data_IF_057627753157
#
_entry.id   IF_057627753157
#
_cell.length_a   1.000
_cell.length_b   1.000
_cell.length_c   1.000
_cell.angle_alpha   90.00
_cell.angle_beta   90.00
_cell.angle_gamma   90.00
#
_symmetry.space_group_name_H-M   'P 1'
#
loop_
_entity.id
_entity.type
_entity.pdbx_description
1 polymer ?
#
# COMPACT_ATOMS: atom_id res chain seq x y z
N UNK A 1 -91.49 -3.68 -19.41
CA UNK A 1 -90.49 -3.57 -17.81
C UNK A 1 -88.97 -3.44 -18.19
N UNK A 2 -88.30 -2.71 -18.12
CA UNK A 2 -86.67 -2.81 -17.99
C UNK A 2 -85.91 -4.13 -18.25
N UNK A 3 -85.16 -4.01 -18.99
CA UNK A 3 -84.03 -4.63 -19.30
C UNK A 3 -82.83 -5.11 -20.32
N UNK A 4 -81.87 -4.23 -20.52
CA UNK A 4 -80.52 -5.19 -20.99
C UNK A 4 -80.73 -5.02 -22.95
N UNK A 5 -80.18 -4.21 -23.07
CA UNK A 5 -80.05 -4.82 -24.51
C UNK A 5 -78.11 -5.51 -24.46
N UNK A 6 -78.30 -6.65 -25.09
CA UNK A 6 -76.77 -7.47 -25.64
C UNK A 6 -76.33 -6.61 -26.78
N UNK A 7 -75.26 -6.24 -27.25
CA UNK A 7 -74.44 -7.60 -27.78
C UNK A 7 -72.75 -7.05 -28.47
N UNK A 8 -72.12 -7.79 -28.53
CA UNK A 8 -70.45 -7.97 -28.21
C UNK A 8 -69.16 -8.15 -28.80
N UNK A 9 -68.72 -8.52 -28.69
CA UNK A 9 -67.08 -9.02 -29.67
C UNK A 9 -65.78 -8.13 -29.02
N UNK A 10 -64.81 -8.88 -28.58
CA UNK A 10 -63.59 -9.86 -29.33
C UNK A 10 -62.57 -8.57 -29.71
N UNK A 11 -61.75 -9.31 -29.89
CA UNK A 11 -60.80 -9.72 -29.17
C UNK A 11 -58.82 -9.07 -28.85
N UNK A 12 -57.86 -9.63 -28.32
CA UNK A 12 -56.79 -9.27 -28.01
C UNK A 12 -55.73 -7.85 -28.86
N UNK A 13 -54.78 -7.56 -27.74
CA UNK A 13 -53.31 -6.86 -27.98
C UNK A 13 -52.97 -5.72 -28.51
N UNK A 14 -51.51 -5.93 -28.86
CA UNK A 14 -51.04 -5.33 -27.34
C UNK A 14 -50.67 -3.96 -27.02
N UNK A 15 -50.40 -3.37 -26.11
CA UNK A 15 -50.31 -1.91 -25.92
C UNK A 15 -48.73 -1.81 -25.53
N UNK A 16 -47.78 -1.22 -26.47
CA UNK A 16 -46.77 -0.01 -26.47
C UNK A 16 -46.16 0.61 -25.18
N UNK A 17 -44.61 -0.29 -25.62
CA UNK A 17 -43.43 0.18 -25.04
C UNK A 17 -43.37 1.91 -24.74
N UNK A 18 -42.75 2.16 -23.72
CA UNK A 18 -43.20 3.95 -23.57
C UNK A 18 -41.80 4.16 -22.46
N UNK A 19 -40.63 4.58 -23.59
CA UNK A 19 -39.09 5.25 -22.72
C UNK A 19 -40.00 6.32 -21.65
N UNK A 20 -39.33 6.24 -20.69
CA UNK A 20 -38.85 7.42 -20.07
C UNK A 20 -37.43 7.73 -20.03
N UNK A 21 -36.95 9.32 -20.01
CA UNK A 21 -35.63 9.73 -20.37
C UNK A 21 -35.35 10.19 -19.39
N UNK A 22 -34.09 10.09 -19.08
CA UNK A 22 -32.63 10.94 -18.39
C UNK A 22 -33.29 11.83 -17.17
N UNK A 23 -32.49 12.18 -15.97
CA UNK A 23 -32.19 13.33 -15.82
C UNK A 23 -31.54 12.69 -13.95
N UNK A 24 -30.12 12.82 -14.24
CA UNK A 24 -29.34 13.57 -13.02
C UNK A 24 -28.93 13.28 -11.92
N UNK A 25 -28.04 12.59 -10.94
CA UNK A 25 -26.54 13.13 -11.09
C UNK A 25 -25.84 12.81 -9.86
N UNK A 26 -24.97 12.37 -9.44
CA UNK A 26 -23.63 12.87 -8.87
C UNK A 26 -23.38 11.28 -7.70
N UNK A 27 -23.20 10.49 -8.04
CA UNK A 27 -22.03 9.63 -7.70
C UNK A 27 -20.87 9.64 -8.17
N UNK A 28 -19.63 10.29 -7.42
CA UNK A 28 -18.42 10.29 -7.56
C UNK A 28 -17.78 8.60 -8.27
N UNK A 29 -17.74 8.69 -9.37
CA UNK A 29 -16.88 7.41 -9.84
C UNK A 29 -15.14 7.89 -9.44
N UNK A 30 -15.16 6.93 -8.46
CA UNK A 30 -14.07 6.17 -8.06
C UNK A 30 -13.16 5.74 -9.00
N UNK A 31 -12.51 7.03 -9.78
CA UNK A 31 -11.19 7.31 -10.44
C UNK A 31 -10.25 7.72 -9.38
N UNK A 32 -9.82 6.76 -8.83
CA UNK A 32 -8.74 6.79 -7.67
C UNK A 32 -7.84 5.54 -8.67
N UNK A 33 -6.87 6.38 -9.09
CA UNK A 33 -5.67 6.06 -8.72
C UNK A 33 -5.01 6.39 -7.77
N UNK A 34 -3.45 5.30 -7.61
CA UNK A 34 -2.78 5.89 -6.51
C UNK A 34 -2.88 7.11 -5.68
N UNK A 35 -3.70 7.13 -4.56
CA UNK A 35 -3.74 8.33 -3.94
C UNK A 35 -2.22 8.73 -3.92
N UNK A 36 -1.59 9.23 -4.01
CA UNK A 36 -0.45 10.65 -4.00
C UNK A 36 0.47 10.41 -2.59
N UNK A 37 0.68 9.49 -2.12
CA UNK A 37 0.41 8.96 -0.41
C UNK A 37 1.16 10.36 -0.10
N UNK A 38 0.89 11.23 0.99
CA UNK A 38 1.37 12.21 1.44
C UNK A 38 2.85 11.46 2.21
N UNK A 39 3.70 11.71 2.07
CA UNK A 39 5.26 11.86 2.63
C UNK A 39 6.04 12.87 2.32
N UNK A 40 6.05 13.70 3.29
CA UNK A 40 7.35 14.57 3.15
C UNK A 40 8.46 14.32 2.94
N UNK A 41 8.89 15.18 1.64
CA UNK A 41 10.51 14.34 0.82
C UNK A 41 11.60 14.59 2.45
N UNK A 42 12.05 13.71 2.95
CA UNK A 42 13.46 13.66 2.60
C UNK A 42 13.46 12.87 0.79
N UNK A 43 14.20 13.98 0.21
CA UNK A 43 14.44 13.30 -1.08
C UNK A 43 14.21 11.83 -1.93
N UNK A 44 13.10 11.38 -2.19
CA UNK A 44 12.45 10.49 -2.62
C UNK A 44 13.50 9.76 -3.68
N UNK A 45 14.22 10.32 -4.07
CA UNK A 45 15.62 10.15 -4.97
C UNK A 45 16.38 8.83 -3.57
N UNK A 46 16.42 9.34 -2.67
CA UNK A 46 17.33 8.70 -1.51
C UNK A 46 16.27 7.65 -0.92
N UNK A 47 14.90 7.91 -1.04
CA UNK A 47 14.64 6.87 -0.18
C UNK A 47 13.96 5.56 -1.58
N UNK A 48 13.75 5.74 -2.86
CA UNK A 48 14.17 4.80 -3.60
C UNK A 48 15.08 3.77 -3.48
N UNK A 49 16.15 4.23 -3.35
CA UNK A 49 17.56 3.82 -3.53
C UNK A 49 17.50 2.50 -2.15
N UNK A 50 16.91 2.44 -0.93
CA UNK A 50 16.59 1.00 -0.12
C UNK A 50 16.50 -0.34 -0.58
N UNK A 51 15.76 0.28 -2.02
CA UNK A 51 14.78 -0.77 -2.31
C UNK A 51 15.75 -1.22 -3.54
N UNK A 52 16.72 -0.96 -4.18
CA UNK A 52 17.29 -1.35 -5.33
C UNK A 52 18.54 -2.25 -4.62
N UNK A 53 19.05 -2.79 -3.42
CA UNK A 53 19.97 -3.72 -2.80
C UNK A 53 19.56 -5.37 -2.58
N UNK A 54 17.98 -5.07 -2.20
CA UNK A 54 17.54 -6.49 -2.07
C UNK A 54 16.90 -7.35 -2.88
N UNK A 55 17.84 -6.88 -4.25
CA UNK A 55 17.48 -7.61 -5.72
C UNK A 55 18.44 -8.34 -6.39
N UNK A 56 19.72 -8.51 -6.22
CA UNK A 56 20.57 -9.12 -6.89
C UNK A 56 20.78 -10.25 -6.77
N UNK A 57 21.17 -11.50 -7.61
CA UNK A 57 21.15 -12.69 -7.61
C UNK A 57 22.80 -12.79 -7.02
N UNK A 58 22.94 -13.67 -6.00
CA UNK A 58 24.19 -14.22 -5.63
C UNK A 58 24.64 -15.20 -6.59
N UNK A 59 26.00 -14.19 -7.26
CA UNK A 59 26.58 -15.02 -8.51
C UNK A 59 26.74 -16.84 -8.29
N UNK A 60 26.00 -17.59 -9.29
CA UNK A 60 25.97 -18.41 -9.43
C UNK A 60 27.33 -19.41 -9.82
N UNK A 61 27.98 -20.03 -9.07
CA UNK A 61 28.80 -21.20 -9.83
C UNK A 61 30.16 -21.26 -9.26
N UNK A 62 30.12 -22.02 -7.93
CA UNK A 62 31.42 -23.28 -7.89
C UNK A 62 30.79 -23.74 -6.80
N UNK A 63 30.09 -25.41 -7.01
CA UNK A 63 29.49 -25.61 -6.26
C UNK A 63 31.11 -27.24 -5.38
N UNK A 64 31.24 -27.24 -4.59
CA UNK A 64 32.28 -27.81 -3.75
C UNK A 64 31.63 -29.67 -3.69
N UNK A 65 31.96 -30.64 -3.62
CA UNK A 65 31.42 -31.35 -3.64
C UNK A 65 31.12 -32.05 -2.51
N UNK A 66 30.25 -33.07 -1.97
CA UNK A 66 29.82 -33.89 -0.91
C UNK A 66 30.75 -34.82 -0.70
N UNK A 67 31.51 -34.96 0.81
CA UNK A 67 32.05 -35.71 1.35
C UNK A 67 31.10 -35.66 2.92
N UNK A 68 30.36 -36.88 2.82
CA UNK A 68 30.24 -37.79 4.30
C UNK A 68 31.34 -37.81 5.20
N UNK A 69 31.21 -37.31 6.35
CA UNK A 69 30.56 -38.02 7.74
C UNK A 69 30.36 -37.30 8.86
N UNK A 70 30.21 -38.10 10.10
CA UNK A 70 28.78 -37.25 11.01
C UNK A 70 29.42 -36.66 12.24
N UNK A 71 28.08 -35.82 12.46
CA UNK A 71 28.08 -34.97 13.81
C UNK A 71 28.23 -35.84 15.03
N UNK A 72 29.02 -35.85 15.99
CA UNK A 72 29.00 -35.46 17.38
C UNK A 72 28.72 -34.65 18.40
N UNK A 73 27.66 -34.03 18.96
CA UNK A 73 27.24 -33.07 20.10
C UNK A 73 28.20 -33.26 21.36
N UNK A 74 28.22 -32.33 22.14
CA UNK A 74 28.78 -32.63 22.92
C UNK A 74 29.84 -31.14 23.64
N UNK A 75 28.27 -30.61 24.62
CA UNK A 75 28.21 -28.98 25.59
C UNK A 75 29.26 -29.52 26.60
N UNK A 76 30.70 -28.89 26.96
CA UNK A 76 30.79 -28.81 28.32
C UNK A 76 32.19 -27.42 28.45
N UNK A 77 31.71 -26.27 29.28
CA UNK A 77 32.57 -25.59 30.09
C UNK A 77 33.96 -25.37 30.04
N UNK A 78 33.96 -24.22 30.83
CA UNK A 78 35.46 -23.78 31.18
C UNK A 78 36.86 -23.10 30.47
N UNK A 79 36.76 -21.47 30.60
CA UNK A 79 37.40 -20.61 31.87
C UNK A 79 38.85 -20.58 32.07
N UNK A 80 39.18 -19.05 31.70
CA UNK A 80 40.85 -18.84 32.39
C UNK A 80 41.78 -18.57 31.77
N UNK A 81 42.16 -17.67 31.22
CA UNK A 81 43.26 -17.14 31.64
C UNK A 81 44.72 -17.92 31.52
N UNK A 82 45.80 -16.95 31.56
CA UNK A 82 46.58 -15.90 31.43
C UNK A 82 47.78 -15.76 30.66
N UNK A 83 48.30 -14.91 29.87
CA UNK A 83 49.39 -13.82 29.71
C UNK A 83 50.97 -14.30 30.19
N UNK A 84 51.64 -13.53 29.51
CA UNK A 84 52.86 -13.19 29.67
C UNK A 84 54.40 -14.22 28.75
N UNK A 85 55.51 -14.18 28.59
CA UNK A 85 56.17 -12.76 28.76
C UNK A 85 57.14 -12.96 27.36
N UNK A 86 57.45 -11.73 26.11
CA UNK A 86 58.51 -10.68 26.74
C UNK A 86 59.99 -10.82 26.11
N UNK A 87 60.28 -10.20 25.17
CA UNK A 87 62.37 -10.26 25.75
C UNK A 87 62.52 -10.61 24.36
N UNK A 88 63.19 -9.84 22.73
CA UNK A 88 63.83 -8.86 23.32
C UNK A 88 65.15 -9.24 22.85
N UNK A 89 66.18 -8.20 21.61
CA UNK A 89 67.82 -7.94 21.30
C UNK A 89 68.16 -8.93 20.66
N UNK A 90 68.99 -8.66 19.31
CA UNK A 90 70.18 -7.50 19.03
C UNK A 90 69.80 -7.36 17.44
N UNK A 91 71.06 -6.12 17.13
CA UNK A 91 70.87 -5.59 15.88
C UNK A 91 72.50 -6.10 15.37
N UNK A 92 73.26 -5.66 14.37
CA UNK A 92 73.03 -5.28 12.86
C UNK A 92 74.37 -5.31 12.03
N UNK A 93 73.94 -5.59 10.68
CA UNK A 93 75.25 -5.15 9.69
C UNK A 93 74.96 -4.69 9.11
N UNK A 94 75.24 -3.98 8.41
CA UNK A 94 75.52 -3.06 6.79
C UNK A 94 76.39 -3.29 5.64
N UNK A 95 75.66 -3.05 4.48
CA UNK A 95 76.32 -2.57 3.16
C UNK A 95 76.13 -3.76 1.92
N UNK A 96 75.58 -3.97 0.53
CA UNK A 96 76.68 -2.53 0.12
C UNK A 96 75.34 -2.51 -1.49
N UNK A 97 75.47 -1.35 -2.38
CA UNK A 97 74.63 -1.02 -3.45
C UNK A 97 75.78 -1.14 -4.83
N UNK A 98 75.03 -2.04 -5.58
CA UNK A 98 74.93 -1.55 -7.17
C UNK A 98 74.04 -1.64 -7.72
N UNK A 99 74.31 -1.06 -9.34
CA UNK A 99 73.36 -0.23 -10.10
C UNK A 99 72.86 -0.85 -11.64
N UNK A 100 71.74 -0.57 -12.49
CA UNK A 100 71.00 -1.33 -13.40
C UNK A 100 71.40 -1.69 -14.65
N UNK A 101 70.75 -2.51 -15.25
CA UNK A 101 70.94 -2.02 -16.74
C UNK A 101 69.11 -2.50 -17.25
N UNK A 102 68.79 -0.87 -17.76
CA UNK A 102 68.25 -1.17 -19.53
C UNK A 102 66.83 -2.23 -19.91
N UNK A 103 65.99 -1.15 -20.88
CA UNK A 103 64.16 -1.07 -20.71
C UNK A 103 64.28 -2.37 -21.64
N UNK A 104 62.76 -2.85 -21.66
CA UNK A 104 62.34 -3.66 -22.38
C UNK A 104 60.77 -3.76 -22.77
N UNK A 105 60.86 -2.76 -23.90
CA UNK A 105 59.75 -2.97 -24.62
C UNK A 105 58.05 -2.34 -24.05
N UNK A 106 57.41 -1.21 -25.25
CA UNK A 106 56.03 -1.35 -25.08
C UNK A 106 55.12 -2.19 -25.58
N UNK A 107 54.47 -2.27 -24.30
CA UNK A 107 53.28 -2.97 -24.19
C UNK A 107 52.02 -1.69 -24.20
N UNK A 108 51.56 -1.94 -25.30
CA UNK A 108 50.39 -0.73 -25.24
C UNK A 108 49.54 -2.02 -23.75
N UNK A 109 49.01 -0.33 -22.63
CA UNK A 109 47.85 -1.08 -22.29
C UNK A 109 47.00 -1.13 -23.24
N UNK A 110 45.91 -2.32 -23.48
CA UNK A 110 45.14 -2.38 -23.82
C UNK A 110 43.97 -1.85 -22.95
N UNK A 111 43.41 -0.53 -23.13
CA UNK A 111 42.38 -0.02 -22.68
C UNK A 111 41.28 -1.90 -22.10
N UNK A 112 41.33 -1.91 -21.57
CA UNK A 112 40.27 -3.01 -20.98
C UNK A 112 38.65 -2.36 -21.01
N UNK A 113 38.09 -2.06 -22.08
CA UNK A 113 37.29 -1.25 -21.92
C UNK A 113 35.57 -2.51 -21.53
N UNK A 114 35.44 -1.77 -19.74
CA UNK A 114 34.49 -2.34 -19.48
C UNK A 114 33.14 -2.34 -20.34
N UNK A 115 32.44 -3.70 -20.62
CA UNK A 115 31.44 -3.09 -21.41
C UNK A 115 30.41 -1.83 -20.76
N UNK A 116 30.11 -1.00 -21.81
CA UNK A 116 29.69 0.25 -21.39
C UNK A 116 27.84 0.11 -21.07
N UNK A 117 27.51 -0.20 -19.91
CA UNK A 117 26.23 -0.71 -19.78
C UNK A 117 24.99 0.73 -21.17
N UNK A 118 24.56 0.16 -21.90
CA UNK A 118 23.74 0.97 -22.85
C UNK A 118 23.12 2.69 -22.33
N UNK A 119 23.53 3.29 -23.48
CA UNK A 119 22.96 4.88 -22.84
C UNK A 119 21.22 4.58 -22.64
N UNK A 120 21.03 5.29 -21.69
CA UNK A 120 19.54 4.57 -21.46
C UNK A 120 19.25 5.86 -22.02
N UNK A 121 17.92 5.39 -22.56
CA UNK A 121 17.00 5.91 -23.90
C UNK A 121 16.14 6.97 -23.54
N UNK A 122 15.99 8.39 -24.29
CA UNK A 122 15.25 9.19 -23.88
C UNK A 122 13.50 9.03 -24.07
N UNK A 123 12.94 9.34 -22.86
CA UNK A 123 11.40 9.20 -22.67
C UNK A 123 10.63 10.87 -22.54
N UNK A 124 11.08 11.57 -22.35
CA UNK A 124 10.31 13.09 -22.55
C UNK A 124 11.61 13.84 -22.38
N UNK A 125 11.37 15.09 -22.61
CA UNK A 125 12.54 16.48 -22.23
C UNK A 125 11.69 17.35 -22.18
N UNK A 126 12.36 17.92 -20.68
CA UNK A 126 11.29 19.48 -20.06
C UNK A 126 12.38 20.51 -20.17
N UNK A 127 12.04 21.59 -21.02
CA UNK A 127 13.40 22.71 -21.61
C UNK A 127 14.50 22.20 -21.70
N UNK A 128 14.32 21.34 -22.62
CA UNK A 128 15.42 20.62 -23.16
C UNK A 128 16.10 19.63 -22.45
N UNK A 129 15.87 19.29 -21.12
CA UNK A 129 16.52 18.72 -19.96
C UNK A 129 15.95 17.09 -20.74
N UNK A 130 16.94 16.22 -20.45
CA UNK A 130 16.67 15.19 -20.75
C UNK A 130 15.97 14.00 -19.63
N UNK A 131 14.74 13.10 -19.76
CA UNK A 131 14.16 12.37 -18.69
C UNK A 131 14.36 11.29 -19.11
N UNK A 132 15.21 10.30 -18.85
CA UNK A 132 15.36 8.47 -19.34
C UNK A 132 14.37 7.71 -18.80
N UNK A 133 14.59 6.30 -19.89
CA UNK A 133 13.70 5.12 -19.15
C UNK A 133 14.27 4.51 -18.09
N UNK A 134 16.03 5.00 -17.66
CA UNK A 134 16.13 4.46 -16.57
C UNK A 134 15.35 5.72 -15.21
N UNK A 135 15.11 6.96 -15.47
CA UNK A 135 14.59 7.51 -14.51
C UNK A 135 12.88 7.25 -13.91
N UNK A 136 12.80 6.70 -15.53
CA UNK A 136 11.11 6.70 -15.44
C UNK A 136 10.77 5.20 -14.70
N UNK A 137 11.56 4.20 -14.91
CA UNK A 137 11.67 2.82 -14.38
C UNK A 137 12.00 2.67 -12.91
N UNK A 138 13.00 3.85 -12.74
CA UNK A 138 13.22 4.05 -10.63
C UNK A 138 11.64 4.59 -10.27
N UNK A 139 11.25 5.93 -11.19
CA UNK A 139 10.05 6.02 -10.56
C UNK A 139 8.97 4.99 -10.63
N UNK A 140 8.77 4.48 -11.95
CA UNK A 140 7.26 3.42 -11.58
C UNK A 140 7.70 1.80 -10.29
N UNK A 141 9.05 2.34 -9.84
CA UNK A 141 9.32 1.18 -8.82
C UNK A 141 9.37 1.88 -7.51
N UNK A 142 9.07 3.41 -7.17
CA UNK A 142 8.92 4.40 -6.27
C UNK A 142 7.11 3.89 -6.45
N UNK A 143 6.45 4.04 -7.27
CA UNK A 143 4.95 4.31 -7.37
C UNK A 143 4.74 2.80 -6.88
N UNK A 144 4.86 1.28 -7.89
CA UNK A 144 4.88 0.37 -7.09
C UNK A 144 5.85 -0.53 -6.78
N UNK A 145 6.62 -0.57 -5.41
CA UNK A 145 7.79 -0.99 -4.71
C UNK A 145 7.71 -2.85 -4.73
N UNK A 146 6.24 -3.29 -4.95
CA UNK A 146 5.89 -4.34 -5.16
C UNK A 146 6.56 -5.44 -6.10
N UNK A 147 6.56 -4.76 -7.38
CA UNK A 147 6.96 -5.32 -8.64
C UNK A 147 8.72 -5.54 -8.50
N UNK A 148 9.83 -4.94 -7.15
CA UNK A 148 11.02 -5.36 -7.00
C UNK A 148 10.78 -6.66 -6.30
N UNK A 149 9.96 -7.10 -5.97
CA UNK A 149 9.76 -8.42 -5.18
C UNK A 149 9.45 -9.17 -5.49
N UNK A 150 8.80 -9.44 -6.82
CA UNK A 150 8.23 -10.46 -7.88
C UNK A 150 9.02 -10.01 -9.45
N UNK A 151 10.29 -10.51 -9.16
CA UNK A 151 11.30 -10.48 -10.74
C UNK A 151 11.30 -8.81 -11.55
N UNK A 152 10.89 -7.92 -10.61
CA UNK A 152 10.73 -7.18 -11.85
C UNK A 152 9.62 -6.57 -12.43
N UNK A 153 8.71 -7.46 -12.18
CA UNK A 153 7.11 -7.35 -13.13
C UNK A 153 5.99 -6.16 -12.31
N UNK A 154 5.80 -5.82 -13.42
CA UNK A 154 4.69 -4.93 -12.94
C UNK A 154 3.25 -5.70 -13.34
N UNK A 155 2.55 -5.72 -12.72
CA UNK A 155 0.94 -6.27 -13.31
C UNK A 155 0.42 -5.47 -14.72
N UNK A 156 0.30 -6.15 -16.08
CA UNK A 156 0.19 -5.72 -17.23
C UNK A 156 -1.02 -5.00 -17.39
N UNK A 157 -2.13 -4.96 -16.11
CA UNK A 157 -3.36 -4.10 -16.43
C UNK A 157 -2.86 -2.98 -15.62
N UNK A 158 -2.21 -2.73 -15.02
CA UNK A 158 -1.55 -1.81 -13.97
C UNK A 158 -0.74 -1.22 -14.60
N UNK A 159 0.56 -2.03 -15.55
CA UNK A 159 1.62 -1.00 -15.95
C UNK A 159 1.93 -0.30 -17.00
N UNK A 160 0.36 0.59 -17.34
CA UNK A 160 0.59 1.83 -18.22
C UNK A 160 0.24 2.39 -17.15
N UNK A 161 -1.10 2.59 -16.66
CA UNK A 161 -1.29 3.64 -15.77
C UNK A 161 0.16 4.26 -14.63
N UNK A 162 0.83 3.00 -14.12
CA UNK A 162 2.05 3.02 -13.39
C UNK A 162 3.13 3.87 -13.88
N UNK A 163 3.27 3.36 -15.06
CA UNK A 163 4.01 4.37 -15.90
C UNK A 163 3.84 5.94 -16.38
N UNK A 164 2.71 6.25 -16.79
CA UNK A 164 2.05 7.44 -16.79
C UNK A 164 2.22 8.41 -15.34
N UNK A 165 1.77 7.78 -13.96
CA UNK A 165 1.96 7.93 -13.36
C UNK A 165 3.39 8.70 -12.71
N UNK A 166 4.50 7.77 -12.99
CA UNK A 166 6.19 7.74 -13.04
C UNK A 166 6.12 9.02 -14.10
N UNK A 167 6.05 8.72 -15.04
CA UNK A 167 6.61 10.24 -16.04
C UNK A 167 6.11 11.35 -15.56
N UNK A 168 5.00 11.68 -15.30
CA UNK A 168 4.09 12.92 -14.41
C UNK A 168 5.06 13.23 -13.14
N UNK A 169 5.88 12.47 -12.70
CA UNK A 169 6.28 12.70 -11.45
C UNK A 169 7.69 12.94 -11.43
N UNK A 170 8.53 12.64 -12.72
CA UNK A 170 9.79 12.64 -13.72
C UNK A 170 9.94 14.14 -13.54
N UNK A 171 8.80 14.73 -14.41
CA UNK A 171 8.78 15.72 -15.06
C UNK A 171 8.85 16.66 -13.94
N UNK A 172 7.80 16.90 -12.99
CA UNK A 172 7.56 17.53 -11.91
C UNK A 172 8.82 17.97 -11.28
N UNK A 173 9.58 17.00 -10.46
CA UNK A 173 10.37 16.92 -10.01
C UNK A 173 12.05 17.40 -10.72
N UNK A 174 12.14 17.36 -12.53
CA UNK A 174 12.54 18.24 -13.36
C UNK A 174 12.16 19.46 -13.22
N UNK A 175 11.00 20.10 -13.21
CA UNK A 175 10.39 21.45 -13.47
C UNK A 175 11.06 22.47 -11.92
N UNK A 176 10.86 21.53 -10.71
CA UNK A 176 11.12 22.01 -9.20
C UNK A 176 12.28 22.06 -9.38
N UNK A 177 13.12 21.28 -9.98
CA UNK A 177 14.74 21.47 -10.00
C UNK A 177 15.16 22.76 -10.64
N UNK A 178 14.49 22.96 -11.92
CA UNK A 178 14.67 23.96 -13.28
C UNK A 178 14.36 25.08 -12.21
N UNK A 179 12.96 25.60 -11.57
CA UNK A 179 12.57 26.85 -10.80
C UNK A 179 13.63 26.68 -9.43
N UNK A 180 14.50 25.78 -8.86
CA UNK A 180 15.52 26.13 -7.52
C UNK A 180 16.38 26.74 -7.68
N UNK A 181 16.98 26.32 -9.12
CA UNK A 181 17.77 26.56 -9.90
C UNK A 181 17.73 28.59 -10.29
N UNK A 182 16.54 28.68 -10.94
CA UNK A 182 16.12 29.83 -11.67
C UNK A 182 16.06 30.84 -10.14
N UNK A 183 15.51 30.32 -8.76
CA UNK A 183 15.70 31.27 -7.61
C UNK A 183 17.34 31.06 -6.79
N UNK A 184 18.13 30.66 -8.31
CA UNK A 184 19.54 30.67 -7.33
C UNK A 184 19.59 29.71 -5.99
N UNK A 185 18.94 28.77 -5.77
CA UNK A 185 18.98 28.47 -4.51
C UNK A 185 20.23 27.50 -4.09
N UNK A 186 20.56 27.53 -2.51
CA UNK A 186 22.14 27.27 -2.54
C UNK A 186 21.83 25.65 -1.67
N UNK A 187 22.74 25.18 -1.46
CA UNK A 187 22.34 24.12 -0.30
C UNK A 187 24.24 24.15 0.44
N UNK A 188 24.16 24.45 1.65
CA UNK A 188 25.44 24.19 1.99
C UNK A 188 26.30 22.88 2.37
N UNK A 189 27.82 22.98 2.00
CA UNK A 189 28.67 22.18 1.47
C UNK A 189 28.59 20.98 2.43
N UNK A 190 28.29 21.32 3.96
CA UNK A 190 27.93 20.79 5.30
C UNK A 190 26.74 19.99 5.28
N UNK A 191 25.50 20.42 4.43
CA UNK A 191 24.67 19.99 4.41
C UNK A 191 25.02 18.48 3.60
N UNK A 192 25.43 18.65 2.17
CA UNK A 192 25.83 18.04 1.44
C UNK A 192 26.67 16.88 1.79
N UNK A 193 27.74 17.02 2.50
CA UNK A 193 28.43 15.82 3.50
C UNK A 193 27.89 15.45 3.90
N UNK A 194 26.63 15.69 5.18
CA UNK A 194 25.69 14.87 5.35
C UNK A 194 24.94 14.09 5.17
N UNK A 195 24.49 14.29 3.64
CA UNK A 195 23.70 13.62 3.21
C UNK A 195 23.99 12.76 2.67
N UNK A 196 25.62 12.67 1.73
CA UNK A 196 26.52 11.75 1.24
C UNK A 196 26.52 10.48 2.08
N UNK A 197 26.76 10.97 3.57
CA UNK A 197 27.38 10.53 4.49
C UNK A 197 26.35 8.97 5.04
N UNK A 198 24.89 9.88 5.46
CA UNK A 198 23.25 9.30 5.47
C UNK A 198 23.20 8.16 4.23
N UNK A 199 23.83 8.74 2.98
CA UNK A 199 23.27 8.01 1.72
C UNK A 199 23.85 6.95 1.46
N UNK A 200 25.40 6.71 2.25
CA UNK A 200 26.31 5.28 1.99
C UNK A 200 25.88 4.69 3.13
N UNK A 201 25.23 4.74 4.47
CA UNK A 201 24.98 4.10 5.74
C UNK A 201 23.40 3.49 4.93
N UNK A 202 22.73 3.87 4.28
CA UNK A 202 21.72 2.87 3.61
C UNK A 202 22.00 1.74 2.92
N UNK A 203 23.47 1.25 2.49
CA UNK A 203 23.60 0.30 1.94
C UNK A 203 24.38 -0.67 2.86
N UNK A 204 24.13 -2.26 2.74
CA UNK A 204 24.36 -3.06 3.60
C UNK A 204 26.09 -3.00 3.83
N UNK A 205 26.62 -3.05 2.76
CA UNK A 205 28.28 -3.47 2.30
C UNK A 205 28.71 -2.11 1.47
N UNK A 206 30.17 -2.45 1.40
CA UNK A 206 30.79 -1.82 0.37
C UNK A 206 30.54 -2.07 -1.22
N UNK A 207 30.31 -3.41 -1.24
CA UNK A 207 30.12 -3.69 -2.79
C UNK A 207 29.13 -3.57 -3.34
N UNK A 208 27.76 -3.39 -2.28
CA UNK A 208 26.71 -3.01 -2.84
C UNK A 208 26.58 -1.36 -3.32
N UNK A 209 27.54 -0.43 -2.60
CA UNK A 209 27.56 0.86 -3.05
C UNK A 209 28.41 0.84 -3.99
N UNK A 210 29.11 0.81 -4.54
CA UNK A 210 30.06 0.56 -5.12
C UNK A 210 29.18 0.08 -6.84
N UNK A 211 28.39 -0.92 -6.42
CA UNK A 211 28.08 -1.22 -7.72
C UNK A 211 26.48 -0.11 -8.01
N UNK A 212 26.01 0.61 -6.81
CA UNK A 212 25.27 1.17 -7.39
C UNK A 212 25.76 2.37 -8.03
N UNK A 213 27.10 3.36 -7.27
CA UNK A 213 27.94 3.84 -7.93
C UNK A 213 28.27 3.78 -9.28
N UNK A 214 28.42 2.53 -9.46
CA UNK A 214 28.63 2.19 -11.11
C UNK A 214 27.59 2.40 -11.76
N UNK A 215 26.47 2.05 -11.51
CA UNK A 215 25.34 1.82 -12.42
C UNK A 215 24.35 3.23 -12.26
N UNK A 216 24.52 4.05 -10.90
CA UNK A 216 23.43 5.32 -11.10
C UNK A 216 24.88 6.80 -11.60
N UNK A 217 25.64 6.29 -11.19
CA UNK A 217 26.90 7.74 -11.33
C UNK A 217 27.94 7.25 -12.08
N UNK A 218 28.09 6.00 -12.99
CA UNK A 218 28.97 5.88 -13.54
C UNK A 218 30.66 5.55 -13.03
N UNK A 219 30.71 5.44 -11.55
CA UNK A 219 31.69 5.04 -10.66
C UNK A 219 32.00 6.21 -10.05
N UNK A 220 31.62 7.55 -10.37
CA UNK A 220 32.15 8.96 -10.09
C UNK A 220 31.24 9.44 -8.80
N UNK A 221 32.45 9.66 -7.78
CA UNK A 221 31.46 10.36 -6.44
C UNK A 221 31.27 11.87 -6.58
N UNK A 222 31.74 12.55 -7.78
CA UNK A 222 30.82 13.76 -7.99
C UNK A 222 30.20 14.00 -8.77
N UNK A 223 29.51 13.38 -9.17
CA UNK A 223 28.46 12.96 -10.07
C UNK A 223 27.51 12.04 -9.07
N UNK A 224 27.46 11.45 -8.64
CA UNK A 224 26.72 10.70 -7.10
C UNK A 224 26.73 12.32 -6.40
N UNK A 225 27.48 13.38 -5.95
CA UNK A 225 27.71 14.43 -4.92
C UNK A 225 26.55 15.45 -5.90
N UNK A 226 26.84 15.52 -7.01
CA UNK A 226 25.72 16.27 -7.82
C UNK A 226 24.44 16.13 -7.54
N UNK A 227 23.81 14.44 -7.89
CA UNK A 227 22.50 14.24 -7.66
C UNK A 227 22.07 14.35 -6.57
N UNK A 228 23.00 14.24 -5.37
CA UNK A 228 22.62 14.63 -3.83
C UNK A 228 22.28 16.00 -3.90
N UNK A 229 22.90 16.71 -4.28
CA UNK A 229 22.67 18.11 -4.39
C UNK A 229 21.37 19.09 -5.07
N UNK A 230 21.24 18.10 -6.56
CA UNK A 230 19.93 17.85 -7.23
C UNK A 230 18.59 17.69 -6.05
N UNK A 231 18.93 16.83 -5.62
CA UNK A 231 17.95 16.15 -4.61
C UNK A 231 17.30 16.93 -3.75
N UNK A 232 18.08 17.67 -2.96
CA UNK A 232 18.07 18.24 -1.76
C UNK A 232 18.00 20.20 -1.86
N UNK A 233 18.33 20.29 -3.43
CA UNK A 233 17.71 21.86 -4.00
C UNK A 233 16.17 21.40 -4.51
N UNK A 234 15.75 20.11 -4.97
CA UNK A 234 14.16 20.11 -5.04
C UNK A 234 13.48 20.29 -3.85
N UNK A 235 13.90 19.23 -2.45
CA UNK A 235 13.81 19.31 -1.39
C UNK A 235 13.49 20.82 -0.90
N UNK A 236 14.49 21.63 -0.75
CA UNK A 236 14.34 22.58 -0.19
C UNK A 236 13.36 23.57 -0.66
N UNK A 237 12.91 23.49 -2.04
CA UNK A 237 12.14 24.38 -3.21
C UNK A 237 10.36 23.66 -2.30
N UNK A 238 10.53 22.53 -1.95
CA UNK A 238 9.42 21.19 -1.74
C UNK A 238 8.50 22.21 -0.50
N UNK A 239 9.79 21.83 0.51
CA UNK A 239 9.81 22.73 1.50
C UNK A 239 8.95 24.04 2.16
N UNK A 240 9.68 24.85 1.24
CA UNK A 240 9.34 26.64 0.70
C UNK A 240 7.71 26.54 0.56
N UNK A 241 7.52 25.51 -0.69
CA UNK A 241 6.02 26.04 -1.46
C UNK A 241 5.31 25.05 -0.62
N UNK A 242 5.84 24.05 -0.10
CA UNK A 242 4.57 23.01 -0.06
C UNK A 242 4.48 23.28 1.35
N UNK A 243 5.56 22.07 2.47
CA UNK A 243 5.53 21.42 3.95
C UNK A 243 5.22 23.01 4.46
N UNK A 244 6.25 24.20 4.72
CA UNK A 244 6.01 25.68 5.24
C UNK A 244 4.83 26.09 5.47
N UNK A 245 4.13 25.94 3.99
CA UNK A 245 2.59 26.42 3.55
C UNK A 245 1.67 25.59 4.27
N UNK A 246 1.27 24.04 4.58
CA UNK A 246 0.83 23.01 4.84
C UNK A 246 0.56 23.31 6.53
N UNK A 247 1.23 23.72 7.17
CA UNK A 247 0.30 23.57 8.63
C UNK A 247 -0.64 23.88 8.60
N UNK A 248 -1.38 23.39 9.64
CA UNK A 248 -3.09 23.48 9.81
C UNK A 248 -3.45 23.94 11.38
N UNK A 249 -3.86 25.02 11.90
CA UNK A 249 -3.73 25.25 13.43
C UNK A 249 -4.95 24.76 13.84
N UNK A 250 -4.85 24.69 15.19
CA UNK A 250 -6.48 23.92 16.46
C UNK A 250 -7.51 24.86 15.59
N UNK A 251 -7.67 26.16 15.80
CA UNK A 251 -8.79 26.55 14.94
C UNK A 251 -9.38 26.42 13.53
N UNK A 252 -8.40 26.49 12.54
CA UNK A 252 -8.56 26.10 11.30
C UNK A 252 -9.16 24.61 11.26
N UNK A 253 -8.64 23.59 12.09
CA UNK A 253 -9.35 22.45 12.02
C UNK A 253 -10.84 21.92 13.30
N UNK A 254 -10.98 22.80 14.18
CA UNK A 254 -11.98 23.27 14.92
C UNK A 254 -13.12 23.74 13.93
N UNK A 255 -12.81 24.56 13.08
CA UNK A 255 -13.96 25.43 11.92
C UNK A 255 -14.05 24.84 10.83
N UNK A 256 -13.29 23.55 10.43
CA UNK A 256 -13.73 22.26 9.83
C UNK A 256 -14.75 21.51 10.58
N UNK A 257 -14.05 21.36 11.65
CA UNK A 257 -15.24 20.03 12.51
C UNK A 257 -16.14 20.44 12.38
N UNK A 258 -16.33 22.21 13.17
CA UNK A 258 -18.01 22.63 13.03
C UNK A 258 -18.44 22.74 11.60
N UNK A 259 -17.76 23.00 10.51
CA UNK A 259 -18.78 23.30 9.40
C UNK A 259 -19.26 21.90 8.67
N UNK A 260 -18.46 20.43 8.96
CA UNK A 260 -18.74 19.28 8.74
C UNK A 260 -19.37 18.63 9.53
N UNK A 261 -20.27 18.68 10.12
CA UNK A 261 -20.27 17.46 11.19
C UNK A 261 -21.12 16.24 10.98
N UNK A 262 -21.28 16.02 9.36
CA UNK A 262 -21.88 14.40 9.36
C UNK A 262 -20.56 13.59 9.02
N UNK A 263 -19.48 14.23 8.83
CA UNK A 263 -18.37 13.81 8.48
C UNK A 263 -17.37 13.02 9.69
N UNK A 264 -18.00 13.41 11.35
CA UNK A 264 -17.74 13.03 12.21
C UNK A 264 -18.40 12.40 13.71
N UNK A 265 -19.64 12.22 12.45
CA UNK A 265 -21.19 11.34 13.22
C UNK A 265 -20.32 10.00 13.11
N UNK A 266 -20.27 8.93 14.08
CA UNK A 266 -20.27 7.40 13.98
C UNK A 266 -21.32 7.00 13.92
N UNK A 267 -21.87 6.59 12.16
CA UNK A 267 -23.25 5.40 12.89
C UNK A 267 -23.60 4.72 13.60
N UNK A 268 -24.71 4.25 14.14
CA UNK A 268 -25.23 3.52 14.77
C UNK A 268 -24.99 1.92 14.37
N UNK A 269 -24.13 0.84 15.44
CA UNK A 269 -23.52 -0.07 14.47
C UNK A 269 -23.51 -1.11 16.06
N UNK A 270 -23.72 -2.41 15.24
CA UNK A 270 -24.23 -4.04 16.40
C UNK A 270 -22.43 -4.27 15.66
N UNK A 271 -22.01 -4.79 17.63
CA UNK A 271 -21.31 -5.87 17.06
C UNK A 271 -21.58 -7.16 17.27
N UNK A 272 -21.76 -8.71 16.69
CA UNK A 272 -22.65 -9.54 16.33
C UNK A 272 -21.96 -10.56 16.23
N UNK A 273 -22.42 -12.17 16.38
CA UNK A 273 -22.07 -13.47 16.16
C UNK A 273 -23.46 -13.77 15.43
N UNK A 274 -23.14 -14.77 14.63
CA UNK A 274 -23.71 -15.31 13.99
C UNK A 274 -23.73 -16.72 13.84
N UNK A 275 -24.74 -17.46 13.73
CA UNK A 275 -25.01 -18.70 13.29
C UNK A 275 -26.30 -19.25 12.41
N UNK A 276 -25.75 -19.01 10.86
CA UNK A 276 -26.50 -19.26 9.99
C UNK A 276 -27.06 -20.65 9.43
N UNK A 277 -28.05 -21.12 9.01
CA UNK A 277 -28.67 -22.15 8.13
C UNK A 277 -28.57 -22.06 6.74
N UNK A 278 -28.21 -22.07 5.94
CA UNK A 278 -28.56 -21.75 4.25
C UNK A 278 -29.38 -22.67 3.61
N UNK A 279 -30.08 -21.93 2.76
CA UNK A 279 -30.54 -22.72 1.51
C UNK A 279 -30.02 -23.43 0.85
N UNK A 280 -31.01 -25.27 0.43
CA UNK A 280 -30.36 -26.07 -0.33
C UNK A 280 -29.67 -25.31 -1.96
N UNK A 281 -28.66 -25.23 -2.15
CA UNK A 281 -27.77 -25.28 -3.38
C UNK A 281 -28.79 -25.81 -4.44
N UNK A 282 -28.78 -25.61 -5.10
CA UNK A 282 -29.21 -26.26 -6.56
C UNK A 282 -28.16 -26.97 -7.70
N UNK A 283 -28.25 -27.76 -7.95
CA UNK A 283 -27.15 -28.40 -8.52
C UNK A 283 -26.43 -27.83 -9.65
N UNK A 284 -25.39 -27.36 -9.49
CA UNK A 284 -24.37 -26.72 -10.34
C UNK A 284 -24.76 -25.16 -10.43
N UNK A 285 -25.59 -24.58 -9.32
CA UNK A 285 -25.62 -23.47 -8.87
C UNK A 285 -24.14 -23.06 -7.89
N UNK A 286 -23.60 -22.22 -8.09
CA UNK A 286 -22.26 -21.48 -7.26
C UNK A 286 -23.10 -20.58 -5.87
N UNK A 287 -24.31 -20.87 -5.76
CA UNK A 287 -24.65 -20.01 -4.25
C UNK A 287 -25.97 -21.01 -3.99
N UNK A 288 -26.32 -21.15 -2.67
CA UNK A 288 -27.85 -21.27 -1.94
C UNK A 288 -28.71 -20.51 -2.69
N UNK A 289 -30.03 -20.91 -2.71
CA UNK A 289 -30.99 -19.67 -2.76
C UNK A 289 -32.41 -20.05 -2.17
N UNK A 290 -33.20 -19.46 -1.79
CA UNK A 290 -34.66 -19.75 -1.32
C UNK A 290 -35.45 -20.23 -2.16
N UNK A 291 -35.48 -19.57 -3.47
CA UNK A 291 -36.10 -20.15 -4.31
C UNK A 291 -36.60 -21.79 -5.09
N UNK A 292 -35.10 -22.12 -4.89
CA UNK A 292 -34.77 -24.05 -4.84
C UNK A 292 -35.08 -24.71 -3.59
N UNK A 293 -35.40 -23.90 -2.80
CA UNK A 293 -36.17 -25.24 -1.62
C UNK A 293 -37.24 -25.58 -1.19
N UNK A 294 -37.70 -26.74 -1.61
CA UNK A 294 -38.70 -27.60 -1.64
C UNK A 294 -39.24 -27.61 -0.49
N UNK A 295 -41.14 -27.70 0.27
CA UNK A 295 -41.34 -27.71 1.17
C UNK A 295 -41.03 -28.92 2.41
N UNK A 296 -40.31 -30.06 1.64
CA UNK A 296 -39.55 -31.11 2.65
C UNK A 296 -38.18 -30.39 2.99
N UNK A 297 -37.52 -29.97 2.18
CA UNK A 297 -36.07 -29.27 2.57
C UNK A 297 -36.23 -27.99 3.28
N UNK A 298 -37.06 -27.29 2.96
CA UNK A 298 -37.31 -26.14 4.53
C UNK A 298 -37.40 -26.76 5.81
N UNK A 299 -38.73 -27.43 5.86
CA UNK A 299 -39.28 -28.14 7.20
C UNK A 299 -37.25 -28.77 7.39
N UNK A 300 -36.49 -29.63 6.91
CA UNK A 300 -35.19 -30.16 7.63
C UNK A 300 -34.53 -29.12 7.77
N UNK A 301 -34.69 -27.54 7.06
CA UNK A 301 -33.78 -26.52 7.78
C UNK A 301 -33.94 -26.08 8.32
N UNK A 302 -35.61 -25.85 8.92
CA UNK A 302 -35.97 -25.35 10.39
C UNK A 302 -35.69 -26.11 11.12
N UNK A 303 -35.72 -27.97 10.72
CA UNK A 303 -35.37 -28.54 12.45
C UNK A 303 -34.37 -28.46 12.39
N UNK A 304 -32.83 -28.34 11.76
CA UNK A 304 -31.67 -28.14 12.26
C UNK A 304 -31.27 -26.74 12.51
N UNK A 305 -32.12 -25.57 12.31
CA UNK A 305 -32.08 -24.59 12.64
C UNK A 305 -32.38 -24.08 14.00
N UNK A 306 -33.63 -25.21 14.27
CA UNK A 306 -34.27 -25.05 16.11
C UNK A 306 -33.17 -26.00 16.67
N UNK A 307 -32.79 -27.03 16.56
CA UNK A 307 -31.72 -27.40 17.19
C UNK A 307 -30.45 -26.72 17.64
N UNK A 308 -30.13 -25.97 16.55
CA UNK A 308 -29.06 -25.04 16.55
C UNK A 308 -29.24 -24.01 17.34
N UNK A 309 -30.53 -23.82 17.63
CA UNK A 309 -31.35 -22.85 18.83
C UNK A 309 -30.92 -23.02 19.70
N UNK A 310 -31.73 -24.32 20.17
CA UNK A 310 -31.62 -24.67 21.79
C UNK A 310 -30.03 -25.02 22.02
N UNK A 311 -29.04 -25.13 21.46
CA UNK A 311 -27.46 -24.91 21.21
C UNK A 311 -26.80 -23.61 21.53
N UNK A 312 -26.80 -22.78 20.94
CA UNK A 312 -27.29 -21.36 20.98
C UNK A 312 -27.51 -20.61 21.91
N UNK A 313 -28.54 -20.95 22.64
CA UNK A 313 -29.31 -20.00 23.63
C UNK A 313 -28.54 -20.59 25.17
N UNK A 314 -27.91 -22.40 24.81
CA UNK A 314 -27.70 -22.98 26.13
C UNK A 314 -25.95 -21.98 26.35
N UNK A 315 -25.59 -21.02 25.34
CA UNK A 315 -23.99 -20.51 25.86
C UNK A 315 -24.56 -19.13 26.09
N UNK A 316 -23.46 -19.05 26.83
CA UNK A 316 -22.90 -17.31 27.48
C UNK A 316 -22.07 -16.65 27.40
N UNK A 317 -21.13 -17.23 26.79
CA UNK A 317 -19.89 -16.53 26.48
C UNK A 317 -19.91 -16.13 24.64
N UNK A 318 -18.76 -14.85 24.35
CA UNK A 318 -18.84 -14.71 23.03
C UNK A 318 -17.83 -16.27 22.60
N UNK A 319 -16.90 -16.88 23.13
CA UNK A 319 -16.06 -18.03 22.48
C UNK A 319 -17.04 -19.32 22.57
N UNK A 320 -17.82 -19.58 24.00
CA UNK A 320 -18.85 -21.06 23.62
C UNK A 320 -20.11 -20.23 22.49
N UNK A 321 -20.54 -19.44 22.21
CA UNK A 321 -20.94 -18.72 21.03
C UNK A 321 -20.67 -19.03 19.35
N UNK A 322 -19.39 -19.04 19.71
CA UNK A 322 -18.28 -19.09 18.10
C UNK A 322 -17.51 -20.61 18.43
N UNK A 323 -17.45 -20.92 18.97
CA UNK A 323 -17.41 -22.57 19.07
C UNK A 323 -18.36 -23.56 18.25
N UNK A 324 -19.27 -23.53 18.80
CA UNK A 324 -20.54 -23.84 18.14
C UNK A 324 -20.67 -23.23 16.94
N UNK A 325 -20.57 -21.75 16.67
CA UNK A 325 -20.80 -21.41 15.38
C UNK A 325 -19.52 -21.97 14.08
N UNK A 326 -18.28 -22.20 14.50
CA UNK A 326 -17.59 -22.70 13.64
C UNK A 326 -18.03 -24.21 13.55
N UNK A 327 -18.43 -25.09 14.37
CA UNK A 327 -19.17 -26.27 14.14
C UNK A 327 -20.41 -26.65 13.43
N UNK A 328 -21.26 -25.69 13.37
CA UNK A 328 -22.54 -25.57 12.70
C UNK A 328 -22.89 -24.22 11.82
N UNK A 329 -22.96 -23.38 11.83
CA UNK A 329 -23.17 -22.52 10.60
C UNK A 329 -22.19 -23.15 9.49
N UNK A 330 -23.27 -22.57 8.38
CA UNK A 330 -22.76 -22.88 6.99
C UNK A 330 -22.65 -21.50 6.49
N UNK A 331 -22.86 -20.68 7.08
CA UNK A 331 -21.89 -19.24 6.53
C UNK A 331 -20.50 -19.12 6.54
N UNK A 332 -19.94 -18.54 5.73
CA UNK A 332 -18.33 -17.97 5.53
C UNK A 332 -17.98 -17.16 7.25
N UNK A 333 -18.78 -16.65 7.77
CA UNK A 333 -18.20 -16.27 9.20
C UNK A 333 -17.94 -17.53 9.76
N UNK A 334 -18.33 -18.28 9.81
CA UNK A 334 -18.04 -19.51 10.88
C UNK A 334 -16.97 -20.08 10.83
N UNK A 335 -15.88 -19.38 9.95
CA UNK A 335 -14.39 -19.76 10.29
C UNK A 335 -13.62 -18.44 11.27
N UNK A 336 -14.79 -17.66 11.11
CA UNK A 336 -14.16 -16.65 12.02
C UNK A 336 -15.04 -16.56 13.46
N UNK A 337 -15.43 -17.25 13.81
CA UNK A 337 -16.54 -17.86 15.65
C UNK A 337 -17.86 -17.08 15.13
N UNK A 338 -17.82 -16.72 13.87
CA UNK A 338 -19.39 -16.21 13.41
C UNK A 338 -19.40 -14.71 13.78
N UNK A 339 -18.53 -14.29 14.31
CA UNK A 339 -18.05 -12.79 14.71
C UNK A 339 -17.85 -11.92 13.33
N UNK A 340 -18.99 -11.30 13.28
CA UNK A 340 -18.74 -9.73 12.12
C UNK A 340 -18.47 -8.47 12.42
N UNK A 341 -17.67 -8.57 13.82
CA UNK A 341 -17.01 -7.43 14.59
C UNK A 341 -18.08 -6.11 14.34
N UNK A 342 -17.59 -5.00 14.43
CA UNK A 342 -18.65 -3.94 14.23
C UNK A 342 -19.01 -4.00 12.27
N UNK A 343 -20.51 -3.74 12.74
CA UNK A 343 -21.15 -3.63 11.66
C UNK A 343 -22.47 -2.58 11.66
N UNK A 344 -22.36 -1.84 10.58
CA UNK A 344 -23.48 -0.66 10.76
C UNK A 344 -24.98 -1.22 9.73
N UNK A 345 -25.53 -0.24 10.87
CA UNK A 345 -26.84 -0.11 10.88
C UNK A 345 -27.47 -0.50 9.67
N UNK A 346 -26.79 0.12 8.25
CA UNK A 346 -26.95 -0.10 6.60
C UNK A 346 -26.23 -1.13 6.31
N UNK A 347 -25.20 -1.92 7.01
CA UNK A 347 -25.30 -3.25 6.26
C UNK A 347 -25.71 -4.85 6.73
N UNK A 348 -26.87 -4.34 7.30
CA UNK A 348 -27.54 -5.34 8.42
C UNK A 348 -28.97 -5.60 7.93
N UNK A 349 -29.44 -6.22 7.67
CA UNK A 349 -30.66 -7.32 6.79
C UNK A 349 -31.95 -6.47 7.90
N UNK A 350 -32.50 -6.55 7.32
CA UNK A 350 -33.95 -5.19 7.80
C UNK A 350 -34.32 -6.44 9.23
N UNK A 351 -34.69 -7.37 8.88
CA UNK A 351 -34.97 -8.74 9.70
C UNK A 351 -34.14 -8.62 11.22
N UNK A 352 -33.15 -8.91 10.51
CA UNK A 352 -31.77 -8.99 11.69
C UNK A 352 -31.52 -7.61 12.43
N UNK A 353 -31.92 -6.52 11.98
CA UNK A 353 -31.60 -5.17 12.60
C UNK A 353 -32.97 -5.03 13.44
N UNK A 354 -34.11 -5.34 12.95
CA UNK A 354 -35.45 -5.04 13.96
C UNK A 354 -35.31 -6.47 15.42
N UNK A 355 -34.53 -7.01 15.00
CA UNK A 355 -34.11 -7.60 16.15
C UNK A 355 -32.85 -7.46 17.19
N UNK A 356 -32.00 -6.89 16.68
CA UNK A 356 -30.54 -6.85 17.39
C UNK A 356 -31.07 -5.22 17.94
N UNK A 357 -31.73 -4.67 17.13
CA UNK A 357 -32.22 -3.22 17.44
C UNK A 357 -32.58 -3.39 19.22
N UNK A 358 -33.06 -4.13 19.56
CA UNK A 358 -34.37 -4.41 20.97
C UNK A 358 -33.59 -5.44 21.64
N UNK A 359 -32.13 -6.13 21.36
CA UNK A 359 -31.07 -6.72 22.17
C UNK A 359 -30.47 -5.82 23.08
N UNK A 360 -30.39 -6.47 24.34
CA UNK A 360 -29.11 -5.98 25.23
C UNK A 360 -27.85 -7.10 24.96
N UNK A 361 -26.50 -6.41 24.83
CA UNK A 361 -25.21 -7.46 24.82
C UNK A 361 -25.44 -8.23 25.76
N UNK A 362 -24.86 -9.46 25.17
CA UNK A 362 -24.58 -10.97 25.74
C UNK A 362 -25.65 -11.60 25.13
N UNK A 363 -26.98 -11.23 24.78
CA UNK A 363 -28.07 -11.87 24.11
C UNK A 363 -28.17 -12.58 23.28
N UNK A 364 -28.57 -13.49 22.96
CA UNK A 364 -28.93 -14.85 21.81
C UNK A 364 -30.32 -14.76 21.37
N UNK A 365 -30.85 -14.10 20.07
CA UNK A 365 -31.73 -14.08 19.41
C UNK A 365 -32.72 -15.36 19.24
N UNK A 366 -34.19 -14.95 18.96
CA UNK A 366 -34.56 -16.22 18.72
C UNK A 366 -34.33 -16.27 17.11
N UNK A 367 -34.42 -17.58 16.56
CA UNK A 367 -34.55 -17.18 14.98
C UNK A 367 -34.91 -16.78 14.14
N UNK A 368 -34.13 -15.85 13.11
CA UNK A 368 -34.46 -14.67 12.15
C UNK A 368 -34.30 -15.19 10.63
N UNK A 369 -35.87 -15.00 10.22
CA UNK A 369 -35.09 -15.78 8.80
C UNK A 369 -35.04 -14.54 7.72
N UNK A 370 -33.82 -14.08 6.80
CA UNK A 370 -33.43 -13.36 6.40
C UNK A 370 -33.14 -13.49 5.19
N UNK A 371 -33.33 -12.91 4.03
CA UNK A 371 -32.86 -13.78 2.49
C UNK A 371 -33.25 -15.37 2.28
N UNK A 372 -33.98 -16.10 2.72
CA UNK A 372 -34.28 -17.38 3.07
C UNK A 372 -33.08 -17.95 3.86
N UNK A 373 -31.95 -17.27 4.77
CA UNK A 373 -31.47 -17.41 5.62
C UNK A 373 -32.12 -17.94 6.78
N UNK A 374 -31.61 -18.77 7.75
CA UNK A 374 -32.15 -19.17 8.61
C UNK A 374 -31.12 -18.66 9.85
N UNK A 375 -31.35 -17.56 11.04
CA UNK A 375 -29.91 -17.09 11.39
C UNK A 375 -30.31 -17.04 12.71
N UNK A 376 -29.39 -17.21 14.15
CA UNK A 376 -29.58 -16.86 15.21
C UNK A 376 -28.38 -15.94 15.45
N UNK A 377 -28.94 -15.12 16.28
CA UNK A 377 -27.72 -13.41 16.21
C UNK A 377 -27.12 -13.66 17.75
N UNK A 378 -25.92 -13.26 18.15
CA UNK A 378 -25.50 -12.70 19.77
C UNK A 378 -25.10 -11.80 19.48
N UNK A 379 -25.64 -10.67 19.96
CA UNK A 379 -25.30 -9.21 20.49
C UNK A 379 -24.26 -9.21 20.98
N UNK A 380 -23.25 -8.43 20.97
CA UNK A 380 -21.90 -8.69 21.98
C UNK A 380 -21.98 -6.61 22.29
N UNK A 381 -22.43 -5.76 21.61
CA UNK A 381 -22.36 -4.74 21.74
C UNK A 381 -23.29 -3.98 20.75
N UNK A 382 -23.62 -2.89 20.98
CA UNK A 382 -24.68 -1.70 20.55
C UNK A 382 -23.89 -0.65 21.00
N UNK A 383 -23.23 -0.14 19.45
CA UNK A 383 -22.44 1.36 19.83
C UNK A 383 -24.06 2.37 19.05
N UNK A 384 -24.64 3.22 20.08
CA UNK A 384 -25.49 4.20 19.30
C UNK A 384 -24.56 5.31 18.41
N UNK A 385 -25.60 6.05 17.60
CA UNK A 385 -24.96 6.76 16.47
C UNK A 385 -24.43 8.11 17.85
N UNK A 386 -23.37 8.46 17.52
CA UNK A 386 -22.82 9.83 18.35
C UNK A 386 -21.77 10.39 17.44
N UNK A 387 -21.80 11.93 17.47
CA UNK A 387 -20.97 12.79 17.70
C UNK A 387 -19.63 12.55 18.15
N UNK A 388 -18.35 12.49 17.23
CA UNK A 388 -17.41 12.24 17.86
C UNK A 388 -16.87 13.54 18.61
N UNK A 389 -16.32 13.56 19.82
CA UNK A 389 -16.23 14.92 19.97
C UNK A 389 -14.74 15.88 19.46
N UNK A 390 -14.35 17.13 19.09
CA UNK A 390 -13.50 17.69 18.64
C UNK A 390 -12.38 16.65 19.51
N UNK A 391 -11.94 16.83 20.70
CA UNK A 391 -10.96 16.28 21.18
C UNK A 391 -10.37 15.08 21.26
N UNK A 392 -11.66 13.88 20.58
CA UNK A 392 -11.32 12.76 20.31
C UNK A 392 -10.22 12.56 18.78
N UNK A 393 -10.64 14.02 18.05
CA UNK A 393 -10.05 13.80 16.27
C UNK A 393 -9.31 15.16 15.95
N UNK A 394 -8.97 15.48 17.24
CA UNK A 394 -8.43 16.81 16.61
C UNK A 394 -6.98 16.34 15.75
N UNK A 395 -5.93 15.97 16.34
CA UNK A 395 -4.74 15.42 16.10
C UNK A 395 -4.72 14.92 14.92
N UNK A 396 -6.10 13.68 14.48
CA UNK A 396 -5.88 13.21 13.32
C UNK A 396 -6.81 13.67 12.17
N UNK A 397 -7.29 15.31 12.62
CA UNK A 397 -8.09 15.65 11.66
C UNK A 397 -7.09 16.64 11.29
N UNK A 398 -6.54 17.44 11.67
CA UNK A 398 -5.30 18.30 11.98
C UNK A 398 -4.12 17.36 10.64
N UNK A 399 -3.66 16.08 10.85
CA UNK A 399 -2.75 15.70 10.11
C UNK A 399 -3.16 15.02 9.11
N UNK A 400 -4.43 15.03 8.39
CA UNK A 400 -5.40 14.59 6.97
C UNK A 400 -5.49 16.51 6.78
N UNK A 401 -6.04 17.59 7.22
CA UNK A 401 -5.89 18.42 6.84
C UNK A 401 -4.69 18.99 6.30
N UNK A 402 -3.85 18.96 6.75
CA UNK A 402 -2.06 19.55 6.54
C UNK A 402 -1.65 18.53 5.13
N UNK A 403 -2.15 17.36 5.50
CA UNK A 403 -1.88 16.53 4.38
C UNK A 403 -2.82 16.61 2.69
N UNK A 404 -3.63 17.06 3.02
CA UNK A 404 -4.65 17.79 2.11
C UNK A 404 -4.18 18.84 1.45
N UNK A 405 -3.93 19.82 2.29
CA UNK A 405 -3.17 20.89 1.86
C UNK A 405 -2.11 20.83 1.53
N UNK A 406 -1.29 20.06 1.95
CA UNK A 406 -0.07 19.89 1.10
C UNK A 406 0.02 19.07 -0.73
N UNK A 407 -0.66 18.14 -0.38
CA UNK A 407 -1.45 17.83 -1.71
C UNK A 407 -1.63 19.17 -2.53
N UNK A 408 -2.45 19.42 -2.26
CA UNK A 408 -3.09 20.93 -3.26
C UNK A 408 -1.94 22.07 -3.42
N UNK A 409 -1.11 22.14 -2.90
CA UNK A 409 -0.36 22.79 -2.46
C UNK A 409 1.00 22.84 -3.83
N UNK A 410 0.93 21.54 -4.05
CA UNK A 410 2.10 20.42 -4.51
C UNK A 410 1.48 20.74 -6.20
N UNK A 411 0.56 20.47 -6.08
CA UNK A 411 -0.66 20.42 -7.51
C UNK A 411 -0.98 22.12 -7.69
N UNK A 412 -0.68 22.84 -6.83
CA UNK A 412 -0.94 24.14 -7.41
C UNK A 412 0.24 25.12 -8.30
N UNK A 413 1.51 24.33 -7.66
CA UNK A 413 2.86 24.49 -8.02
C UNK A 413 3.33 23.73 -9.20
N UNK A 414 3.23 22.46 -9.28
CA UNK A 414 3.02 21.48 -10.47
C UNK A 414 1.97 22.93 -11.54
N UNK A 415 0.88 22.56 -11.81
CA UNK A 415 0.21 23.46 -12.82
C UNK A 415 0.80 25.22 -13.31
N UNK A 416 1.63 25.75 -12.09
CA UNK A 416 2.28 26.82 -11.67
C UNK A 416 3.18 26.76 -12.97
N UNK A 417 4.26 25.77 -12.57
CA UNK A 417 5.50 25.69 -13.47
C UNK A 417 5.08 24.82 -14.29
N UNK A 418 4.13 24.07 -14.70
CA UNK A 418 4.08 23.47 -16.04
C UNK A 418 3.22 24.81 -17.45
N UNK A 419 2.89 25.92 -17.01
CA UNK A 419 2.24 27.03 -17.68
C UNK A 419 3.89 27.64 -18.60
N UNK A 420 4.89 27.60 -18.30
CA UNK A 420 5.80 27.83 -18.37
C UNK A 420 6.98 27.23 -18.84
N UNK A 421 6.45 26.08 -19.34
CA UNK A 421 7.68 24.94 -19.64
C UNK A 421 7.18 24.33 -21.14
N UNK A 422 8.06 23.73 -21.81
CA UNK A 422 8.12 23.43 -22.85
C UNK A 422 8.37 22.06 -22.25
N UNK A 423 7.29 20.74 -22.63
CA UNK A 423 7.53 19.45 -21.81
C UNK A 423 6.97 18.56 -23.63
N UNK A 424 8.22 18.05 -23.79
CA UNK A 424 8.42 16.98 -24.88
C UNK A 424 8.23 15.28 -24.61
N UNK A 425 7.29 14.78 -24.55
CA UNK A 425 6.91 13.37 -24.22
C UNK A 425 7.46 12.52 -25.81
N UNK A 426 8.09 11.75 -25.71
CA UNK A 426 8.98 10.86 -26.49
C UNK A 426 8.73 9.64 -26.96
#
# INVERSE_FOLDING_TARGET
MKLRFERPLADKGPRHVRESREGRGFGPAMENGPSLGALAPEARWLQGLKAQLVGLPEAAGLKPRPSKVPRCDGVFRHQALAVYFLIACCAPVIAQQSAPPTPFANAHLASAHAPSLPAPRSVARVNGAVLTDRDLLREMYTIFPYAKQHNGGFPQAMESGIRRGALKMIEFEELVYQEAKRRQMTITPQRIAASEKQFRQRFESEPQYELFLQTEAGGSEQVLRAKIKRSLLIEELLKEEVNDKSPVSVAEAKAFYEKNPEGFRLPESYALQTISILPPRAAGAKLPSAAATTPEQLKQMRGRAQEALKQAKATKTFEEFGLLAEKISEDDYRVMMGDHRTTKTADLPPEVLAVVSKMLPGQVSDLIEADGVLTIVRLNAHNPSRMQKFTEVQEELRTRMQSNKAEQLRHELDARLRKNAKIEEL
#
